data_IF_957228401900
#
_entry.id   IF_957228401900
#
_cell.length_a   1.000
_cell.length_b   1.000
_cell.length_c   1.000
_cell.angle_alpha   90.00
_cell.angle_beta   90.00
_cell.angle_gamma   90.00
#
_symmetry.space_group_name_H-M   'P 1'
#
loop_
_entity.id
_entity.type
_entity.pdbx_description
1 polymer ?
#
# COMPACT_ATOMS: atom_id res chain seq x y z
N UNK A 1 18.66 -16.91 49.05
CA UNK A 1 19.33 -15.69 47.99
C UNK A 1 18.39 -15.58 47.20
N UNK A 2 17.03 -15.46 46.57
CA UNK A 2 16.82 -15.10 45.00
C UNK A 2 16.18 -13.70 45.32
N UNK A 3 17.02 -12.64 45.28
CA UNK A 3 15.90 -11.24 45.27
C UNK A 3 16.82 -9.96 44.00
N UNK A 4 17.30 -10.65 42.86
CA UNK A 4 17.60 -9.83 41.85
C UNK A 4 16.62 -10.16 40.42
N UNK A 5 15.95 -11.23 40.43
CA UNK A 5 15.26 -11.20 38.91
C UNK A 5 14.22 -10.58 38.58
N UNK A 6 13.67 -9.68 39.81
CA UNK A 6 12.23 -9.09 39.50
C UNK A 6 12.44 -7.58 39.42
N UNK A 7 13.81 -6.86 40.15
CA UNK A 7 14.04 -5.39 40.08
C UNK A 7 14.36 -5.46 37.74
N UNK A 8 14.94 -6.72 37.53
CA UNK A 8 15.11 -6.05 36.26
C UNK A 8 13.91 -6.40 35.00
N UNK A 9 13.43 -7.40 35.98
CA UNK A 9 11.69 -7.92 34.64
C UNK A 9 10.50 -6.66 34.98
N UNK A 10 10.74 -5.52 35.91
CA UNK A 10 9.54 -4.53 35.77
C UNK A 10 10.84 -3.48 35.53
N UNK A 11 11.74 -2.85 34.83
CA UNK A 11 12.76 -2.34 34.14
C UNK A 11 12.43 -2.33 32.69
N UNK A 12 12.49 -3.76 32.59
CA UNK A 12 11.95 -4.34 31.34
C UNK A 12 10.59 -4.01 30.67
N UNK A 13 9.40 -4.28 31.24
CA UNK A 13 8.47 -3.86 31.21
C UNK A 13 7.77 -2.88 31.24
N UNK A 14 8.55 -1.54 31.97
CA UNK A 14 8.46 -0.31 31.26
C UNK A 14 8.98 0.29 30.56
N UNK A 15 10.21 -0.06 30.27
CA UNK A 15 10.46 -0.15 28.84
C UNK A 15 9.81 -0.17 27.48
N UNK A 16 9.40 -1.49 27.78
CA UNK A 16 8.55 -1.91 26.75
C UNK A 16 7.51 -0.93 26.44
N UNK A 17 6.66 -0.82 27.43
CA UNK A 17 5.32 0.02 27.58
C UNK A 17 5.55 1.50 26.70
N UNK A 18 6.73 1.89 27.57
CA UNK A 18 6.96 3.23 27.06
C UNK A 18 7.43 3.83 25.68
N UNK A 19 8.06 2.41 24.80
CA UNK A 19 8.23 2.50 23.77
C UNK A 19 7.07 1.86 22.88
N UNK A 20 5.94 1.54 23.39
CA UNK A 20 4.90 0.79 22.74
C UNK A 20 4.06 2.61 22.69
N UNK A 21 3.81 3.60 23.70
CA UNK A 21 2.97 4.52 23.28
C UNK A 21 3.55 5.43 22.52
N UNK A 22 4.68 5.57 22.40
CA UNK A 22 5.19 6.48 21.83
C UNK A 22 5.56 6.17 20.61
N UNK A 23 5.23 5.07 20.03
CA UNK A 23 4.61 4.98 18.76
C UNK A 23 3.59 5.14 18.27
N UNK A 24 2.64 5.03 19.05
CA UNK A 24 1.06 5.20 18.99
C UNK A 24 0.83 6.59 19.05
N UNK A 25 2.02 7.33 19.71
CA UNK A 25 1.80 8.88 19.73
C UNK A 25 2.54 9.56 18.24
N UNK A 26 3.44 8.76 17.70
CA UNK A 26 3.73 9.33 16.41
C UNK A 26 2.90 9.00 15.32
N UNK A 27 2.58 7.57 15.34
CA UNK A 27 1.68 7.60 14.38
C UNK A 27 0.52 8.47 14.13
N UNK A 28 -0.22 9.04 15.31
CA UNK A 28 -1.30 10.38 15.38
C UNK A 28 -0.91 11.52 14.56
N UNK A 29 0.51 11.25 15.43
CA UNK A 29 1.24 13.12 14.91
C UNK A 29 0.75 12.73 12.85
N UNK A 30 1.66 11.68 12.79
CA UNK A 30 1.83 11.72 11.07
C UNK A 30 0.23 11.44 10.63
N UNK A 31 -0.40 11.26 10.78
CA UNK A 31 -1.97 10.92 10.66
C UNK A 31 -2.56 12.85 10.59
N UNK A 32 -2.58 13.34 11.68
CA UNK A 32 -2.86 14.92 11.76
C UNK A 32 -1.94 15.37 10.74
N UNK A 33 -0.90 15.42 10.55
CA UNK A 33 -0.04 15.91 9.71
C UNK A 33 -0.47 15.85 8.49
N UNK A 34 -0.64 14.40 7.82
CA UNK A 34 -1.22 14.02 6.42
C UNK A 34 -2.48 14.98 6.62
N UNK A 35 -3.80 14.49 7.52
CA UNK A 35 -5.24 15.19 7.08
C UNK A 35 -4.45 17.04 6.88
N UNK A 36 -4.39 17.29 7.27
CA UNK A 36 -3.68 18.86 7.19
C UNK A 36 -3.56 19.57 5.80
N UNK A 37 -2.50 18.31 5.52
CA UNK A 37 -1.76 18.39 4.32
C UNK A 37 -3.01 18.43 3.31
N UNK A 38 -3.73 17.30 3.19
CA UNK A 38 -4.91 16.96 2.37
C UNK A 38 -6.09 17.74 2.25
N UNK A 39 -5.73 18.62 3.45
CA UNK A 39 -6.64 19.85 3.65
C UNK A 39 -6.34 21.05 3.17
N UNK A 40 -5.02 21.36 2.13
CA UNK A 40 -4.68 21.91 1.66
C UNK A 40 -4.10 23.48 2.61
N UNK A 41 -3.99 23.15 3.74
CA UNK A 41 -3.45 24.12 5.37
C UNK A 41 -2.26 24.58 4.13
N UNK A 42 -0.91 23.80 3.82
CA UNK A 42 0.22 24.08 3.10
C UNK A 42 0.24 23.30 1.64
N UNK A 43 0.33 24.46 0.94
CA UNK A 43 0.45 23.83 -0.41
C UNK A 43 1.53 23.22 -1.11
N UNK A 44 1.67 23.14 -2.02
CA UNK A 44 2.88 22.03 -2.98
C UNK A 44 4.03 23.38 -2.88
N UNK A 45 5.24 23.20 -2.33
CA UNK A 45 6.24 23.73 -2.34
C UNK A 45 6.53 24.62 -1.17
N UNK A 46 5.55 24.94 -0.23
CA UNK A 46 5.15 25.60 1.00
C UNK A 46 6.28 25.28 2.01
N UNK A 47 6.75 25.71 2.68
CA UNK A 47 7.58 25.69 4.01
C UNK A 47 6.50 25.49 5.09
N UNK A 48 6.91 23.91 5.66
CA UNK A 48 6.27 23.63 6.86
C UNK A 48 6.69 24.41 8.44
N UNK A 49 6.00 24.60 8.92
CA UNK A 49 6.73 25.55 10.44
C UNK A 49 7.63 24.36 11.28
N UNK A 50 8.18 25.33 11.46
CA UNK A 50 8.96 24.62 12.57
C UNK A 50 9.10 23.54 13.41
N UNK A 51 10.01 22.68 13.37
CA UNK A 51 9.92 20.97 14.78
C UNK A 51 9.09 21.99 15.90
N UNK A 52 9.47 23.24 16.49
CA UNK A 52 9.18 23.50 17.94
C UNK A 52 7.79 23.81 17.65
N UNK A 53 7.70 24.88 16.68
CA UNK A 53 5.86 25.50 16.42
C UNK A 53 4.88 24.32 15.94
N UNK A 54 5.41 23.00 15.46
CA UNK A 54 4.62 22.32 15.01
C UNK A 54 4.35 21.08 16.23
N UNK A 55 5.29 21.30 17.50
CA UNK A 55 5.42 20.41 18.50
C UNK A 55 4.43 21.09 19.78
N UNK A 56 4.34 22.32 19.73
CA UNK A 56 3.65 23.43 20.23
C UNK A 56 1.98 22.99 19.94
N UNK A 57 1.81 23.37 18.85
CA UNK A 57 0.60 23.37 17.98
C UNK A 57 -0.29 21.57 18.22
N UNK A 58 0.33 20.59 18.11
CA UNK A 58 0.12 19.10 18.25
C UNK A 58 -0.39 19.00 19.29
N UNK A 59 0.90 18.94 20.52
CA UNK A 59 0.47 19.13 22.03
C UNK A 59 1.32 18.42 22.09
N UNK A 60 2.75 17.71 21.52
CA UNK A 60 3.55 16.51 21.33
C UNK A 60 4.62 16.99 21.39
N UNK A 61 5.69 15.66 22.22
CA UNK A 61 6.89 16.41 21.96
C UNK A 61 8.08 16.62 20.80
N UNK A 62 9.45 17.51 20.80
CA UNK A 62 9.80 17.61 19.31
C UNK A 62 9.78 16.28 18.58
N UNK A 63 10.94 15.28 19.83
CA UNK A 63 11.36 14.07 19.37
C UNK A 63 10.23 13.13 18.58
N UNK A 64 9.17 13.62 19.03
CA UNK A 64 7.45 12.93 17.97
C UNK A 64 7.43 13.58 16.99
N UNK A 65 7.40 14.95 17.06
CA UNK A 65 7.16 15.82 15.42
C UNK A 65 8.54 15.30 14.31
N UNK A 66 9.54 15.29 15.10
CA UNK A 66 11.02 14.82 14.18
C UNK A 66 10.58 13.26 13.83
N UNK A 67 10.06 12.64 14.66
CA UNK A 67 10.15 10.77 13.94
C UNK A 67 8.80 11.26 12.66
N UNK A 68 8.01 12.00 13.22
CA UNK A 68 6.81 12.49 12.29
C UNK A 68 7.09 12.70 10.67
N UNK A 69 8.05 13.88 10.90
CA UNK A 69 8.77 14.36 9.78
C UNK A 69 9.38 13.79 8.71
N UNK A 70 10.39 12.72 9.54
CA UNK A 70 11.04 11.39 8.70
C UNK A 70 10.16 10.55 8.14
N UNK A 71 9.15 10.39 9.11
CA UNK A 71 8.22 9.05 8.32
C UNK A 71 7.47 9.96 6.83
N UNK A 72 7.19 11.48 6.80
CA UNK A 72 6.18 12.23 6.06
C UNK A 72 7.60 12.19 4.93
N UNK A 73 8.94 12.21 5.39
CA UNK A 73 10.00 12.21 4.02
C UNK A 73 9.95 11.03 3.70
N UNK A 74 10.61 10.33 4.26
CA UNK A 74 10.49 8.40 3.61
C UNK A 74 9.30 8.45 2.27
N UNK A 75 8.18 8.76 2.80
CA UNK A 75 6.93 8.70 2.38
C UNK A 75 6.74 9.53 0.89
N UNK A 76 7.83 10.29 0.60
CA UNK A 76 8.13 11.46 -0.43
C UNK A 76 6.99 12.88 -0.01
N UNK A 77 6.01 12.74 0.74
CA UNK A 77 5.37 13.84 1.33
C UNK A 77 5.79 14.87 1.31
N UNK A 78 6.69 15.07 2.07
CA UNK A 78 8.01 16.21 2.66
C UNK A 78 9.18 16.42 2.05
N UNK A 79 10.06 17.12 1.97
CA UNK A 79 11.72 16.93 1.70
C UNK A 79 12.14 18.00 2.80
N UNK A 80 12.92 17.94 3.63
CA UNK A 80 14.33 18.28 4.34
C UNK A 80 14.96 19.16 3.52
N UNK A 81 15.30 20.69 3.97
CA UNK A 81 16.84 21.02 3.58
C UNK A 81 17.30 21.75 4.23
N UNK A 82 18.47 21.00 4.59
CA UNK A 82 19.56 21.40 5.33
C UNK A 82 19.65 22.85 5.95
N UNK A 83 19.44 23.27 7.07
CA UNK A 83 19.52 24.86 6.95
C UNK A 83 17.94 25.33 6.74
N UNK A 84 17.26 25.22 6.06
CA UNK A 84 16.55 25.96 5.50
C UNK A 84 14.69 25.49 5.88
N UNK A 85 14.81 24.19 6.15
CA UNK A 85 13.15 23.69 6.72
C UNK A 85 12.59 22.70 5.92
N UNK A 86 11.76 22.39 6.27
CA UNK A 86 10.72 21.14 5.66
C UNK A 86 9.98 21.73 4.76
N UNK A 87 9.40 21.27 3.40
CA UNK A 87 8.78 21.82 2.58
C UNK A 87 8.01 20.92 1.84
N UNK A 88 7.08 20.85 1.50
CA UNK A 88 5.82 20.13 1.03
C UNK A 88 6.16 19.88 -0.04
N UNK A 89 6.03 18.85 -0.53
CA UNK A 89 6.43 18.47 -1.80
C UNK A 89 5.22 18.48 -3.61
N UNK A 90 5.72 19.07 -4.66
CA UNK A 90 4.79 19.54 -5.53
C UNK A 90 3.93 18.59 -5.97
N UNK A 91 4.80 17.54 -6.25
CA UNK A 91 4.22 16.17 -6.75
C UNK A 91 4.36 15.32 -5.69
N UNK A 92 2.88 15.18 -5.02
CA UNK A 92 2.53 14.07 -4.34
C UNK A 92 2.61 12.25 -4.66
N UNK A 93 3.47 11.85 -4.85
CA UNK A 93 3.65 10.38 -5.49
C UNK A 93 2.91 9.94 -4.66
N UNK A 94 1.59 8.73 -5.55
CA UNK A 94 1.06 7.94 -4.60
C UNK A 94 2.15 7.00 -4.04
N UNK A 95 2.71 7.38 -2.86
CA UNK A 95 4.14 6.13 -2.29
C UNK A 95 3.16 4.85 -2.07
N UNK A 96 3.18 4.19 -2.34
CA UNK A 96 3.07 2.71 -1.47
C UNK A 96 4.23 1.83 -1.42
N UNK A 97 3.61 1.30 -0.19
CA UNK A 97 5.15 0.46 0.76
C UNK A 97 4.72 -0.61 0.01
N UNK A 98 6.24 -1.06 -0.88
CA UNK A 98 5.93 -2.55 -1.11
C UNK A 98 6.05 -3.74 -0.34
N UNK A 99 6.54 -3.84 1.21
CA UNK A 99 6.50 -4.53 1.87
C UNK A 99 4.62 -4.79 2.47
N UNK A 100 3.90 -4.15 2.21
CA UNK A 100 2.47 -4.35 2.67
C UNK A 100 1.74 -4.80 1.80
N UNK A 101 0.96 -5.85 1.72
CA UNK A 101 0.08 -6.43 0.73
C UNK A 101 -1.29 -5.31 1.12
N UNK A 102 -1.23 -3.85 0.41
CA UNK A 102 -2.51 -3.40 0.52
C UNK A 102 -3.29 -3.23 -0.91
N UNK A 103 -4.62 -3.62 -0.72
CA UNK A 103 -5.28 -2.91 -2.21
C UNK A 103 -5.36 -1.53 -3.19
N UNK A 104 -5.18 -1.14 -3.75
CA UNK A 104 -4.69 -0.36 -4.37
C UNK A 104 -5.98 0.76 -3.64
N UNK A 105 -6.92 0.38 -3.51
CA UNK A 105 -7.64 1.18 -2.77
C UNK A 105 -7.01 2.29 -1.51
N UNK A 106 -6.85 1.38 -0.75
CA UNK A 106 -6.26 1.69 0.47
C UNK A 106 -4.86 2.24 0.12
N UNK A 107 -4.19 1.98 -0.34
CA UNK A 107 -3.06 2.63 -1.20
C UNK A 107 -2.67 3.85 -1.76
N UNK A 108 -4.14 4.22 -2.65
CA UNK A 108 -4.74 5.63 -3.15
C UNK A 108 -4.97 6.17 -1.84
N UNK A 109 -6.18 5.85 -0.91
CA UNK A 109 -6.21 6.38 0.27
C UNK A 109 -5.29 6.77 0.99
N UNK A 110 -4.15 6.14 1.70
CA UNK A 110 -2.61 6.59 2.23
C UNK A 110 -2.35 7.55 1.82
N UNK A 111 -2.13 7.55 0.26
CA UNK A 111 -1.90 9.02 0.02
C UNK A 111 -2.41 10.11 -0.18
N UNK A 112 -3.27 9.79 0.59
CA UNK A 112 -4.32 11.53 1.10
C UNK A 112 -5.32 11.94 0.00
N UNK A 113 -5.04 11.15 -1.54
CA UNK A 113 -6.27 10.80 -2.11
C UNK A 113 -7.42 10.50 -2.21
N UNK A 114 -8.52 10.39 -2.88
CA UNK A 114 -9.31 9.89 -3.16
C UNK A 114 -9.84 9.04 -3.88
N UNK A 115 -9.64 7.63 -3.55
CA UNK A 115 -10.03 6.39 -4.47
C UNK A 115 -11.28 6.47 -5.13
N UNK A 116 -11.12 5.60 -6.34
CA UNK A 116 -12.17 5.50 -7.13
C UNK A 116 -12.39 5.17 -7.95
N UNK A 117 -13.26 3.72 -9.10
CA UNK A 117 -13.47 3.13 -9.90
C UNK A 117 -14.21 4.22 -11.08
N UNK A 118 -13.06 4.00 -12.40
CA UNK A 118 -14.08 4.66 -13.50
C UNK A 118 -14.45 3.70 -14.56
N UNK A 119 -14.24 2.36 -14.56
CA UNK A 119 -14.59 1.22 -15.20
C UNK A 119 -14.27 0.06 -14.47
N UNK A 120 -15.40 -1.18 -14.42
CA UNK A 120 -15.19 -2.20 -13.54
C UNK A 120 -16.30 -3.19 -13.84
N UNK A 121 -15.36 -4.03 -14.99
CA UNK A 121 -16.14 -5.47 -15.70
C UNK A 121 -15.78 -6.74 -15.11
N UNK A 122 -16.64 -7.74 -15.16
CA UNK A 122 -16.09 -8.63 -14.32
C UNK A 122 -17.17 -9.67 -15.03
N UNK A 123 -16.30 -11.31 -15.63
CA UNK A 123 -17.25 -12.33 -16.27
C UNK A 123 -16.57 -13.51 -15.53
N UNK A 124 -17.25 -14.66 -15.93
CA UNK A 124 -16.81 -16.03 -15.40
C UNK A 124 -15.52 -16.35 -17.30
N UNK A 125 -14.72 -16.92 -16.95
CA UNK A 125 -14.05 -17.60 -18.12
C UNK A 125 -13.14 -18.24 -17.55
N UNK A 126 -12.57 -19.29 -18.64
CA UNK A 126 -11.91 -20.68 -18.53
C UNK A 126 -10.98 -19.90 -18.29
N UNK A 127 -9.57 -20.40 -17.34
CA UNK A 127 -8.24 -20.48 -16.94
C UNK A 127 -7.66 -20.55 -18.23
N UNK A 128 -6.61 -20.11 -18.93
CA UNK A 128 -5.70 -20.22 -19.51
C UNK A 128 -4.37 -21.03 -19.01
N UNK A 129 -3.39 -21.66 -19.40
CA UNK A 129 -2.22 -21.90 -18.93
C UNK A 129 -1.59 -21.24 -17.72
N UNK A 130 -1.26 -19.70 -17.84
CA UNK A 130 -1.07 -18.52 -16.80
C UNK A 130 -1.53 -18.87 -15.85
N UNK A 131 -3.18 -18.76 -15.54
CA UNK A 131 -3.72 -18.35 -14.94
C UNK A 131 -3.84 -19.86 -14.23
N UNK A 132 -3.92 -20.82 -14.86
CA UNK A 132 -4.19 -22.48 -14.43
C UNK A 132 -3.26 -22.51 -13.17
N UNK A 133 -1.60 -22.53 -14.03
CA UNK A 133 -0.53 -22.15 -13.45
C UNK A 133 -0.73 -21.67 -12.04
N UNK A 134 -0.65 -20.36 -12.10
CA UNK A 134 -0.90 -19.43 -11.04
C UNK A 134 -1.60 -19.46 -9.96
N UNK A 135 -2.88 -20.24 -9.88
CA UNK A 135 -4.10 -20.47 -9.25
C UNK A 135 -3.71 -21.78 -8.72
N UNK A 136 -3.12 -22.63 -9.24
CA UNK A 136 -2.61 -24.41 -8.85
C UNK A 136 -4.39 -24.64 -9.48
N UNK A 137 -4.72 -24.51 -10.48
CA UNK A 137 -5.99 -24.82 -10.67
C UNK A 137 -5.89 -26.12 -12.20
N UNK A 138 -6.40 -26.45 -12.76
CA UNK A 138 -6.62 -27.24 -14.20
C UNK A 138 -6.83 -26.02 -15.32
N UNK A 139 -6.42 -26.11 -16.81
CA UNK A 139 -6.58 -25.44 -17.71
C UNK A 139 -8.29 -25.52 -18.17
N UNK A 140 -8.69 -24.63 -18.11
CA UNK A 140 -9.84 -24.65 -18.51
C UNK A 140 -10.75 -24.48 -17.49
N UNK A 141 -10.34 -24.41 -16.08
CA UNK A 141 -11.12 -24.68 -14.82
C UNK A 141 -12.05 -23.08 -15.07
N UNK A 142 -13.20 -23.11 -14.24
CA UNK A 142 -13.72 -21.85 -14.26
C UNK A 142 -13.05 -20.58 -13.72
N UNK A 143 -12.63 -19.55 -13.78
CA UNK A 143 -12.49 -18.26 -13.15
C UNK A 143 -13.06 -17.34 -13.28
N UNK A 144 -13.10 -16.58 -12.47
CA UNK A 144 -13.80 -14.76 -12.51
C UNK A 144 -12.41 -14.36 -13.08
N UNK A 145 -12.80 -13.19 -14.21
CA UNK A 145 -12.15 -12.38 -14.75
C UNK A 145 -12.42 -11.31 -13.77
N UNK A 146 -11.62 -10.44 -13.66
CA UNK A 146 -12.50 -9.01 -12.90
C UNK A 146 -11.76 -7.44 -13.62
N UNK A 147 -12.04 -7.00 -14.12
CA UNK A 147 -11.08 -5.74 -15.07
C UNK A 147 -11.25 -4.38 -14.26
N UNK A 148 -10.93 -3.38 -14.05
CA UNK A 148 -10.94 -2.55 -12.98
C UNK A 148 -9.81 -1.45 -13.37
N UNK A 149 -10.28 0.06 -13.90
CA UNK A 149 -9.98 1.71 -14.27
C UNK A 149 -9.81 1.89 -12.64
N UNK A 150 -9.06 2.33 -11.86
CA UNK A 150 -8.75 2.91 -10.54
C UNK A 150 -8.21 4.58 -11.08
N UNK A 151 -8.97 5.02 -10.23
CA UNK A 151 -8.60 6.66 -9.98
C UNK A 151 -8.61 7.23 -8.50
N UNK A 152 -7.44 8.26 -9.10
CA UNK A 152 -7.23 9.11 -7.72
C UNK A 152 -7.32 9.94 -7.76
N UNK A 153 -8.88 11.04 -7.12
CA UNK A 153 -9.16 12.19 -7.29
C UNK A 153 -9.49 12.15 -8.04
N UNK A 154 -10.59 11.22 -9.04
CA UNK A 154 -11.12 11.03 -10.51
C UNK A 154 -10.06 11.20 -11.77
N UNK A 155 -9.12 10.99 -11.34
CA UNK A 155 -8.10 10.82 -12.43
C UNK A 155 -7.55 9.47 -12.66
N UNK A 156 -7.92 8.50 -13.82
CA UNK A 156 -7.31 7.24 -13.44
C UNK A 156 -5.68 6.76 -13.89
N UNK A 157 -4.98 6.42 -12.78
CA UNK A 157 -3.96 5.84 -12.24
C UNK A 157 -3.56 4.30 -12.71
N UNK A 158 -4.41 3.26 -12.41
CA UNK A 158 -3.94 1.77 -12.45
C UNK A 158 -5.21 1.19 -13.33
N UNK A 159 -4.76 0.16 -14.04
CA UNK A 159 -5.46 -1.00 -14.79
C UNK A 159 -5.13 -1.97 -14.12
N UNK A 160 -6.35 -3.07 -13.39
CA UNK A 160 -6.23 -4.10 -12.87
C UNK A 160 -6.89 -5.09 -13.78
N UNK A 161 -6.41 -6.37 -14.05
CA UNK A 161 -7.09 -7.66 -14.13
C UNK A 161 -6.60 -8.54 -13.05
N UNK A 162 -8.05 -9.00 -12.75
CA UNK A 162 -7.76 -10.18 -11.44
C UNK A 162 -8.37 -11.43 -11.57
N UNK A 163 -8.11 -12.45 -11.67
CA UNK A 163 -8.58 -13.75 -11.45
C UNK A 163 -8.61 -14.27 -9.98
N UNK A 164 -9.85 -15.34 -9.72
CA UNK A 164 -9.85 -15.75 -8.73
C UNK A 164 -10.75 -17.14 -9.13
N UNK A 165 -10.55 -18.17 -8.68
CA UNK A 165 -11.71 -19.32 -8.68
C UNK A 165 -13.12 -19.16 -8.59
N UNK A 166 -13.61 -19.49 -9.84
CA UNK A 166 -15.32 -19.31 -9.77
C UNK A 166 -15.96 -20.04 -8.54
N UNK A 167 -15.66 -21.02 -8.28
CA UNK A 167 -16.04 -21.83 -7.38
C UNK A 167 -16.16 -21.35 -5.82
N UNK A 168 -15.19 -19.85 -5.60
CA UNK A 168 -15.35 -19.29 -4.61
C UNK A 168 -16.76 -18.13 -4.02
N UNK A 169 -17.25 -17.91 -5.11
CA UNK A 169 -18.53 -17.35 -5.43
C UNK A 169 -19.16 -18.45 -4.63
N UNK A 170 -20.17 -17.45 -3.50
CA UNK A 170 -21.58 -18.21 -2.78
C UNK A 170 -22.70 -18.66 -4.16
N UNK A 171 -22.88 -17.45 -4.86
CA UNK A 171 -23.86 -17.33 -5.71
C UNK A 171 -23.52 -16.57 -7.04
N UNK A 172 -23.94 -17.17 -8.01
CA UNK A 172 -23.31 -16.21 -9.51
C UNK A 172 -23.76 -15.07 -9.88
N UNK A 173 -24.70 -14.56 -8.69
CA UNK A 173 -25.43 -13.09 -8.34
C UNK A 173 -24.75 -11.77 -7.80
N UNK A 174 -23.21 -12.87 -6.95
CA UNK A 174 -22.49 -12.04 -5.82
C UNK A 174 -22.12 -10.51 -6.57
N UNK A 175 -22.11 -9.09 -5.97
CA UNK A 175 -21.81 -7.95 -6.09
C UNK A 175 -20.18 -8.30 -5.31
N UNK A 176 -19.23 -7.84 -6.45
CA UNK A 176 -18.09 -7.52 -6.47
C UNK A 176 -17.90 -6.40 -5.94
N UNK A 177 -17.57 -5.91 -4.69
CA UNK A 177 -17.22 -4.21 -4.77
C UNK A 177 -15.92 -3.45 -4.77
N UNK A 178 -15.84 -2.54 -4.32
CA UNK A 178 -14.89 -2.04 -5.02
C UNK A 178 -13.40 -2.37 -4.14
N UNK A 179 -13.24 -2.94 -3.11
CA UNK A 179 -12.10 -3.51 -2.38
C UNK A 179 -12.38 -5.47 -2.86
N UNK A 180 -11.41 -6.21 -3.75
CA UNK A 180 -11.25 -7.59 -3.79
C UNK A 180 -11.06 -8.13 -2.69
N UNK A 181 -9.92 -7.65 -1.80
CA UNK A 181 -9.95 -8.76 -0.53
C UNK A 181 -10.74 -8.10 0.44
N UNK A 182 -11.54 -7.29 0.27
CA UNK A 182 -12.53 -7.27 1.28
C UNK A 182 -13.82 -8.16 0.88
N UNK A 183 -13.85 -8.17 -0.64
CA UNK A 183 -15.19 -9.27 -1.27
C UNK A 183 -14.75 -10.53 -1.10
N UNK A 184 -13.66 -11.11 -1.18
CA UNK A 184 -12.77 -12.18 -0.82
C UNK A 184 -13.07 -12.79 0.15
N UNK A 185 -12.59 -11.89 1.89
CA UNK A 185 -13.05 -12.39 3.08
C UNK A 185 -14.19 -12.13 3.42
N UNK A 186 -15.01 -11.25 3.37
CA UNK A 186 -16.60 -11.48 3.83
C UNK A 186 -17.47 -12.01 2.97
N UNK A 187 -17.61 -12.23 1.46
CA UNK A 187 -18.63 -12.85 0.72
C UNK A 187 -18.32 -13.90 0.25
N UNK A 188 -16.58 -13.89 -0.05
CA UNK A 188 -16.68 -15.58 -0.42
C UNK A 188 -15.84 -16.65 0.67
N UNK A 189 -15.03 -15.92 2.16
CA UNK A 189 -14.69 -16.72 3.15
C UNK A 189 -13.51 -17.27 2.65
N UNK A 190 -12.75 -16.05 1.88
CA UNK A 190 -11.01 -16.34 1.96
C UNK A 190 -10.29 -15.22 2.21
N UNK A 191 -9.58 -15.35 2.89
CA UNK A 191 -8.65 -14.58 3.84
C UNK A 191 -7.37 -14.79 2.84
N UNK A 192 -6.44 -13.60 2.37
CA UNK A 192 -5.62 -13.21 2.02
C UNK A 192 -4.32 -13.18 3.19
N UNK A 193 -3.55 -13.98 3.26
CA UNK A 193 -2.56 -13.47 4.32
C UNK A 193 -1.04 -13.53 3.63
N UNK A 194 -0.68 -13.53 2.62
CA UNK A 194 0.15 -12.64 2.08
C UNK A 194 0.33 -12.77 0.37
N UNK A 195 1.35 -11.91 -0.12
CA UNK A 195 1.30 -12.19 -1.65
C UNK A 195 2.76 -12.15 -2.26
N UNK A 196 2.75 -13.28 -3.15
CA UNK A 196 4.13 -13.04 -3.98
C UNK A 196 3.74 -12.11 -5.26
N UNK A 197 4.83 -11.07 -5.29
CA UNK A 197 4.64 -10.14 -6.17
C UNK A 197 5.97 -9.92 -6.96
N UNK A 198 5.69 -10.14 -8.74
CA UNK A 198 6.86 -9.70 -9.55
C UNK A 198 6.90 -8.27 -10.06
N UNK A 199 7.76 -7.69 -10.41
CA UNK A 199 7.56 -5.88 -10.46
C UNK A 199 8.43 -5.63 -11.59
N UNK A 200 7.69 -5.44 -12.34
CA UNK A 200 8.38 -5.10 -14.33
C UNK A 200 8.25 -3.69 -14.62
N UNK A 201 9.39 -2.81 -14.95
CA UNK A 201 8.74 -1.93 -15.72
C UNK A 201 8.37 -1.97 -17.15
N UNK A 202 7.08 -1.81 -17.80
CA UNK A 202 6.86 -1.75 -19.06
C UNK A 202 6.21 -0.71 -19.75
N UNK A 203 5.86 -0.55 -20.72
CA UNK A 203 4.71 0.53 -21.12
C UNK A 203 3.91 -0.12 -21.18
N UNK A 204 2.58 1.39 -21.35
CA UNK A 204 0.98 1.00 -20.96
C UNK A 204 0.48 -0.07 -22.37
N UNK A 205 1.18 0.10 -23.36
CA UNK A 205 0.88 -0.63 -24.35
C UNK A 205 -0.66 -0.01 -25.18
N UNK A 206 -1.43 -0.48 -26.28
CA UNK A 206 -2.23 0.18 -26.67
C UNK A 206 -3.39 -0.22 -26.24
N UNK A 207 -3.85 -1.20 -25.79
CA UNK A 207 -4.87 -1.96 -24.87
C UNK A 207 -5.33 -1.39 -23.91
N UNK A 208 -4.45 -0.36 -22.75
CA UNK A 208 -4.79 0.56 -21.77
C UNK A 208 -4.57 1.77 -22.22
N UNK A 209 -4.39 2.28 -22.76
CA UNK A 209 -3.84 3.40 -23.05
C UNK A 209 -4.99 4.74 -22.94
N UNK A 210 -6.11 4.27 -23.67
CA UNK A 210 -7.41 4.58 -24.04
C UNK A 210 -7.70 4.82 -22.10
N UNK A 211 -7.83 3.49 -21.54
CA UNK A 211 -8.27 3.59 -20.34
C UNK A 211 -7.50 4.52 -19.33
N UNK A 212 -6.44 4.53 -19.42
CA UNK A 212 -5.53 5.56 -18.67
C UNK A 212 -5.58 6.90 -19.16
N UNK A 213 -6.07 7.41 -20.36
CA UNK A 213 -6.10 8.62 -20.84
C UNK A 213 -4.29 9.03 -20.83
N UNK A 214 -3.72 7.80 -21.66
CA UNK A 214 -2.66 8.30 -22.11
C UNK A 214 -1.82 7.47 -23.31
N UNK A 215 -0.90 7.95 -23.72
CA UNK A 215 -0.19 7.44 -24.90
C UNK A 215 0.21 5.98 -24.77
N UNK A 216 0.56 5.35 -25.83
CA UNK A 216 0.50 3.96 -25.60
C UNK A 216 2.24 3.26 -24.87
N UNK A 217 2.90 4.40 -25.19
CA UNK A 217 4.51 4.60 -24.87
C UNK A 217 4.81 4.82 -23.81
N UNK A 218 3.60 5.62 -22.62
CA UNK A 218 3.79 6.07 -21.60
C UNK A 218 4.53 5.02 -20.72
N UNK A 219 5.29 5.39 -19.51
CA UNK A 219 5.95 4.20 -18.72
C UNK A 219 4.97 3.80 -17.58
N UNK A 220 4.56 2.86 -17.43
CA UNK A 220 4.32 1.80 -16.02
C UNK A 220 5.05 0.87 -15.50
N UNK A 221 4.71 0.64 -14.41
CA UNK A 221 5.23 -0.76 -13.30
C UNK A 221 3.80 -1.77 -13.61
N UNK A 222 4.45 -2.80 -14.09
CA UNK A 222 3.37 -4.28 -14.03
C UNK A 222 3.98 -4.67 -12.73
N UNK A 223 2.76 -5.41 -12.14
CA UNK A 223 2.96 -5.75 -11.06
C UNK A 223 2.00 -7.00 -11.22
N UNK A 224 2.94 -8.34 -11.33
CA UNK A 224 2.37 -9.48 -11.30
C UNK A 224 2.01 -10.41 -9.75
N UNK A 225 0.89 -10.55 -9.24
CA UNK A 225 0.89 -10.91 -7.77
C UNK A 225 -0.18 -12.26 -7.43
N UNK A 226 0.50 -13.07 -6.84
CA UNK A 226 -0.14 -14.05 -6.51
C UNK A 226 -0.37 -14.27 -4.82
N UNK A 227 -1.58 -14.20 -4.13
CA UNK A 227 -2.21 -14.39 -2.88
C UNK A 227 -2.56 -15.19 -2.52
N UNK A 228 -2.69 -15.58 -1.32
CA UNK A 228 -1.99 -16.51 -0.66
C UNK A 228 -2.87 -17.03 0.70
N UNK A 229 -3.88 -17.94 1.47
CA UNK A 229 -4.18 -18.01 2.62
C UNK A 229 -3.03 -18.66 3.24
N UNK A 230 -3.66 -18.83 4.61
CA UNK A 230 -2.45 -18.70 5.59
C UNK A 230 -1.93 -20.83 5.27
N UNK A 231 -2.94 -21.09 4.74
CA UNK A 231 -2.41 -22.58 4.14
C UNK A 231 -1.10 -23.03 2.90
N UNK A 232 -1.01 -21.40 2.38
CA UNK A 232 -0.04 -21.50 1.10
C UNK A 232 -1.06 -21.64 0.09
N UNK A 233 -2.43 -21.46 0.04
CA UNK A 233 -2.90 -22.22 -1.19
C UNK A 233 -3.37 -20.93 -1.92
N UNK A 234 -3.33 -20.89 -3.36
CA UNK A 234 -3.67 -19.54 -4.07
C UNK A 234 -4.94 -19.15 -4.23
N UNK A 235 -5.50 -17.52 -3.59
CA UNK A 235 -6.74 -17.14 -3.76
C UNK A 235 -6.83 -16.25 -4.84
N UNK A 236 -6.09 -15.41 -5.53
CA UNK A 236 -6.21 -14.75 -6.71
C UNK A 236 -4.66 -14.74 -7.04
N UNK A 237 -4.77 -14.35 -8.42
CA UNK A 237 -3.62 -13.58 -8.86
C UNK A 237 -4.44 -12.38 -9.96
N UNK A 238 -3.13 -11.25 -9.87
CA UNK A 238 -3.51 -10.06 -10.30
C UNK A 238 -2.68 -9.86 -11.28
N UNK A 239 -3.15 -8.43 -12.23
CA UNK A 239 -1.79 -7.88 -13.25
C UNK A 239 -2.32 -6.84 -13.05
N UNK A 240 -1.57 -5.89 -12.58
CA UNK A 240 -2.22 -4.67 -12.77
C UNK A 240 -0.92 -3.27 -13.15
N UNK A 241 -1.31 -2.88 -13.98
CA UNK A 241 -0.04 -1.39 -14.53
C UNK A 241 -0.74 -0.31 -14.29
N UNK A 242 0.58 -0.31 -13.30
CA UNK A 242 0.47 1.30 -12.76
C UNK A 242 1.17 2.40 -13.33
N UNK A 243 0.52 3.63 -13.51
CA UNK A 243 1.66 4.68 -14.55
C UNK A 243 2.49 5.13 -13.56
N UNK A 244 4.06 5.06 -14.53
CA UNK A 244 4.81 5.75 -13.30
C UNK A 244 4.74 7.40 -13.21
N UNK A 245 3.99 8.27 -14.04
CA UNK A 245 4.08 9.36 -13.95
C UNK A 245 2.65 9.74 -12.38
N UNK A 246 2.16 8.50 -11.89
CA UNK A 246 0.88 9.03 -11.19
C UNK A 246 1.25 8.18 -9.67
N UNK A 247 2.33 7.19 -9.61
CA UNK A 247 2.78 6.25 -8.70
C UNK A 247 3.94 6.39 -8.52
N UNK A 248 4.66 6.36 -6.96
CA UNK A 248 5.69 6.01 -6.92
C UNK A 248 6.03 4.42 -5.79
N UNK A 249 6.46 3.63 -5.85
CA UNK A 249 6.70 2.42 -5.06
C UNK A 249 7.96 2.84 -3.99
N UNK A 250 7.93 2.70 -2.59
CA UNK A 250 9.31 2.83 -1.75
C UNK A 250 8.63 1.75 -1.18
N UNK A 251 10.07 0.85 -1.14
CA UNK A 251 10.81 -0.43 -0.42
C UNK A 251 12.06 0.11 0.46
N UNK A 252 11.41 0.07 2.02
CA UNK A 252 12.99 0.34 3.05
C UNK A 252 13.89 -0.82 2.97
N UNK A 253 15.02 -1.18 2.70
CA UNK A 253 16.11 -1.52 2.46
C UNK A 253 16.68 -1.84 3.67
N UNK A 254 16.88 -3.04 4.85
CA UNK A 254 17.32 -2.80 5.72
C UNK A 254 19.28 -2.68 5.32
N UNK A 255 20.06 -2.15 6.06
CA UNK A 255 21.47 -2.80 5.79
C UNK A 255 21.80 -3.96 5.85
N UNK A 256 23.21 -4.42 5.85
CA UNK A 256 23.67 -5.33 5.85
C UNK A 256 23.66 -5.84 7.65
N UNK A 257 24.09 -4.96 8.43
CA UNK A 257 24.19 -5.14 9.92
C UNK A 257 22.73 -5.82 10.48
N UNK A 258 21.78 -5.77 10.06
CA UNK A 258 20.24 -6.13 10.26
C UNK A 258 20.00 -7.56 10.17
N UNK A 259 20.58 -8.33 9.21
CA UNK A 259 20.42 -9.92 8.33
C UNK A 259 21.13 -10.48 9.69
N UNK A 260 20.05 -11.16 10.77
CA UNK A 260 20.91 -12.12 11.55
C UNK A 260 22.11 -12.90 10.85
N UNK A 261 22.99 -13.59 11.22
CA UNK A 261 23.84 -14.57 10.26
C UNK A 261 22.78 -16.05 10.36
N UNK A 262 22.80 -16.34 9.09
CA UNK A 262 22.40 -17.75 8.80
C UNK A 262 22.84 -18.64 9.86
N UNK A 263 22.32 -19.60 10.12
CA UNK A 263 22.56 -20.49 10.84
C UNK A 263 23.11 -21.45 10.22
N UNK A 264 24.25 -22.15 10.56
CA UNK A 264 25.19 -22.89 9.60
C UNK A 264 24.93 -24.61 9.99
#
# INVERSE_FOLDING_TARGET
MPENASAKDQVHRRARKHNGDRSKVTTRTVQSLKQRLSRNEWAAGDRLPSEPALAEDLGVSRVTVRAALAQLESEGIVTRRHGSGTYVNSVRPLVSSLHLNMGAEQMIRSSGRTPGISEMTWRQVAADEEIAERLAIEVGAPVISLYRVRTADGVAVTVSHDYFPAAFLPEPTATIGPSLYSFLSTVCGKEVDFGVATLEPATVGPVHAAALGVRSDALCLVIRQVDYDAAESPISYSVEHHLASALTFQLVRQGPHAIPPTPS
#
